data_IF_845556184782
#
_entry.id   IF_845556184782
#
_cell.length_a   1.000
_cell.length_b   1.000
_cell.length_c   1.000
_cell.angle_alpha   90.00
_cell.angle_beta   90.00
_cell.angle_gamma   90.00
#
_symmetry.space_group_name_H-M   'P 1'
#
loop_
_entity.id
_entity.type
_entity.pdbx_description
1 polymer ?
#
# COMPACT_ATOMS: atom_id res chain seq x y z
N UNK A 1 -38.13 7.74 -10.01
CA UNK A 1 -38.02 7.15 -11.51
C UNK A 1 -37.10 8.20 -13.03
N UNK A 2 -37.23 9.08 -12.52
CA UNK A 2 -36.57 10.54 -13.76
C UNK A 2 -35.49 10.25 -13.64
N UNK A 3 -34.75 10.61 -12.24
CA UNK A 3 -33.26 11.12 -12.07
C UNK A 3 -32.07 9.84 -12.36
N UNK A 4 -32.85 8.50 -11.98
CA UNK A 4 -32.06 7.12 -12.88
C UNK A 4 -31.97 6.97 -13.96
N UNK A 5 -32.90 7.51 -15.26
CA UNK A 5 -33.14 7.52 -16.03
C UNK A 5 -32.37 8.95 -17.21
N UNK A 6 -32.03 9.83 -16.19
CA UNK A 6 -31.31 10.91 -16.68
C UNK A 6 -29.68 10.36 -16.75
N UNK A 7 -29.52 9.84 -15.86
CA UNK A 7 -27.74 9.42 -15.13
C UNK A 7 -27.12 8.66 -16.80
N UNK A 8 -28.44 7.29 -17.13
CA UNK A 8 -28.10 6.09 -18.11
C UNK A 8 -27.66 7.33 -19.72
N UNK A 9 -28.82 7.98 -19.52
CA UNK A 9 -28.83 8.97 -20.76
C UNK A 9 -27.84 9.70 -21.32
N UNK A 10 -27.52 10.48 -20.12
CA UNK A 10 -26.54 11.35 -20.08
C UNK A 10 -24.65 10.86 -20.10
N UNK A 11 -24.64 9.70 -19.95
CA UNK A 11 -23.40 8.66 -19.94
C UNK A 11 -23.47 8.25 -21.65
N UNK A 12 -24.33 7.47 -22.08
CA UNK A 12 -24.84 7.31 -23.48
C UNK A 12 -24.50 8.39 -24.57
N UNK A 13 -24.88 9.52 -24.33
CA UNK A 13 -24.41 10.63 -24.83
C UNK A 13 -23.26 10.92 -25.21
N UNK A 14 -22.56 11.09 -23.84
CA UNK A 14 -21.06 11.01 -23.83
C UNK A 14 -20.29 10.10 -24.87
N UNK A 15 -20.81 8.42 -24.64
CA UNK A 15 -19.93 7.94 -25.65
C UNK A 15 -20.17 8.29 -27.22
N UNK A 16 -21.13 9.00 -27.86
CA UNK A 16 -21.65 9.72 -28.49
C UNK A 16 -20.48 10.70 -29.35
N UNK A 17 -20.58 11.59 -28.11
CA UNK A 17 -19.85 12.69 -28.19
C UNK A 17 -18.30 12.23 -28.60
N UNK A 18 -17.58 11.26 -27.55
CA UNK A 18 -16.16 11.16 -28.03
C UNK A 18 -16.30 9.97 -28.95
N UNK A 19 -17.23 9.53 -29.83
CA UNK A 19 -16.98 8.97 -31.57
C UNK A 19 -17.00 10.20 -31.91
N UNK A 20 -17.79 11.14 -31.69
CA UNK A 20 -17.52 12.25 -32.78
C UNK A 20 -16.43 13.14 -32.73
N UNK A 21 -15.64 13.44 -31.80
CA UNK A 21 -14.35 13.50 -31.41
C UNK A 21 -13.30 13.06 -32.09
N UNK A 22 -13.63 12.00 -32.55
CA UNK A 22 -12.61 10.66 -33.29
C UNK A 22 -12.04 9.70 -32.37
N UNK A 23 -12.47 10.00 -30.95
CA UNK A 23 -11.52 8.57 -30.22
C UNK A 23 -12.34 7.35 -30.54
N UNK A 24 -11.33 6.54 -30.25
CA UNK A 24 -11.26 4.89 -30.23
C UNK A 24 -12.22 4.49 -28.98
N UNK A 25 -12.20 4.91 -27.70
CA UNK A 25 -13.00 4.01 -26.64
C UNK A 25 -13.29 5.35 -25.60
N UNK A 26 -13.36 4.93 -24.75
CA UNK A 26 -13.65 5.68 -23.45
C UNK A 26 -13.30 4.47 -22.46
N UNK A 27 -12.52 5.42 -20.82
CA UNK A 27 -12.26 4.75 -19.26
C UNK A 27 -13.31 4.85 -18.95
N UNK A 28 -13.57 3.99 -18.50
CA UNK A 28 -14.82 3.64 -17.67
C UNK A 28 -14.10 4.16 -16.08
N UNK A 29 -13.84 5.55 -15.34
CA UNK A 29 -13.01 5.53 -14.29
C UNK A 29 -13.80 5.75 -13.01
N UNK A 30 -13.80 5.39 -12.62
CA UNK A 30 -14.30 6.05 -10.95
C UNK A 30 -13.58 6.54 -10.31
N UNK A 31 -14.41 7.98 -9.55
CA UNK A 31 -13.30 8.54 -9.26
C UNK A 31 -13.84 9.49 -7.60
N UNK A 32 -13.31 10.15 -6.27
CA UNK A 32 -14.26 10.64 -5.58
C UNK A 32 -15.24 11.01 -5.51
N UNK A 33 -16.44 10.94 -5.00
CA UNK A 33 -17.48 11.10 -4.86
C UNK A 33 -18.52 10.40 -5.72
N UNK A 34 -18.06 9.23 -6.42
CA UNK A 34 -19.18 8.16 -6.98
C UNK A 34 -20.23 8.07 -5.82
N UNK A 35 -21.31 8.80 -6.37
CA UNK A 35 -22.53 8.30 -5.98
C UNK A 35 -23.22 7.00 -5.76
N UNK A 36 -22.81 5.83 -6.67
CA UNK A 36 -23.49 4.76 -6.84
C UNK A 36 -22.17 3.76 -6.32
N UNK A 37 -22.49 3.02 -5.56
CA UNK A 37 -21.83 1.93 -4.33
C UNK A 37 -20.97 1.23 -5.42
N UNK A 38 -19.47 1.05 -5.10
CA UNK A 38 -18.33 0.91 -6.05
C UNK A 38 -18.70 -0.98 -6.05
N UNK A 39 -18.62 -1.24 -7.26
CA UNK A 39 -19.15 -2.74 -7.42
C UNK A 39 -20.21 -3.36 -7.32
N UNK A 40 -21.01 -2.53 -6.85
CA UNK A 40 -22.49 -2.97 -6.79
C UNK A 40 -23.13 -3.22 -7.94
N UNK A 41 -24.63 -4.16 -7.48
CA UNK A 41 -25.22 -4.48 -8.53
C UNK A 41 -25.53 -2.97 -9.77
N UNK A 42 -26.34 -2.33 -9.27
CA UNK A 42 -26.09 -0.87 -9.84
C UNK A 42 -24.88 -0.07 -10.26
N UNK A 43 -23.91 -0.48 -10.12
CA UNK A 43 -22.46 0.31 -10.93
C UNK A 43 -22.19 -0.65 -11.59
N UNK A 44 -22.12 -2.31 -11.64
CA UNK A 44 -22.31 -3.51 -12.81
C UNK A 44 -23.34 -3.10 -13.91
N UNK A 45 -24.76 -3.03 -13.65
CA UNK A 45 -25.83 -2.53 -14.58
C UNK A 45 -25.15 -0.66 -15.27
N UNK A 46 -24.55 0.03 -14.90
CA UNK A 46 -24.03 1.15 -15.71
C UNK A 46 -22.66 0.95 -16.26
N UNK A 47 -22.14 -0.22 -15.88
CA UNK A 47 -20.69 -0.36 -16.93
C UNK A 47 -21.54 -1.55 -17.77
N UNK A 48 -22.23 -1.99 -17.80
CA UNK A 48 -23.21 -2.79 -19.33
C UNK A 48 -23.51 -2.02 -20.13
N UNK A 49 -24.46 -0.82 -19.45
CA UNK A 49 -25.49 -0.16 -19.98
C UNK A 49 -23.99 1.07 -21.09
N UNK A 50 -23.07 1.15 -20.47
CA UNK A 50 -21.50 2.29 -21.11
C UNK A 50 -21.06 0.86 -22.19
N UNK A 51 -20.53 -0.28 -22.22
CA UNK A 51 -20.36 -1.31 -22.53
C UNK A 51 -21.42 -1.67 -23.95
N UNK A 52 -22.29 -1.58 -23.68
CA UNK A 52 -23.97 -1.84 -24.73
C UNK A 52 -23.79 -0.45 -25.88
N UNK A 53 -23.04 0.87 -25.57
CA UNK A 53 -23.62 1.81 -26.01
C UNK A 53 -21.85 1.33 -26.83
N UNK A 54 -21.14 1.46 -26.70
CA UNK A 54 -19.66 1.06 -26.88
C UNK A 54 -19.81 0.69 -28.42
N UNK A 55 -20.40 -0.80 -27.51
CA UNK A 55 -20.54 -1.52 -29.36
C UNK A 55 -21.38 -1.20 -30.07
N UNK A 56 -22.94 0.08 -30.18
CA UNK A 56 -23.55 0.12 -31.30
C UNK A 56 -22.35 1.42 -31.86
N UNK A 57 -21.29 2.32 -31.12
CA UNK A 57 -20.78 2.99 -31.50
C UNK A 57 -19.27 2.54 -31.84
N UNK A 58 -19.41 1.54 -31.95
CA UNK A 58 -18.18 0.85 -32.39
C UNK A 58 -16.83 1.12 -32.02
N UNK A 59 -17.19 1.66 -30.22
CA UNK A 59 -16.06 2.35 -28.96
C UNK A 59 -15.55 0.82 -28.66
N UNK A 60 -14.29 1.07 -28.13
CA UNK A 60 -13.76 0.15 -26.61
C UNK A 60 -13.99 0.86 -25.31
N UNK A 61 -14.00 0.05 -24.51
CA UNK A 61 -13.97 0.59 -22.99
C UNK A 61 -12.96 -0.09 -22.25
N UNK A 62 -12.07 0.70 -21.77
CA UNK A 62 -10.94 0.39 -20.58
C UNK A 62 -11.60 0.44 -19.45
N UNK A 63 -11.64 -1.13 -18.96
CA UNK A 63 -12.09 -0.67 -17.03
C UNK A 63 -10.87 -0.17 -15.97
N UNK A 64 -11.09 0.42 -15.03
CA UNK A 64 -10.34 0.77 -13.84
C UNK A 64 -11.19 -0.18 -12.35
N UNK A 65 -9.72 -0.83 -12.04
CA UNK A 65 -9.83 -1.73 -10.72
C UNK A 65 -10.05 -1.21 -9.82
N UNK A 66 -10.35 0.07 -9.26
CA UNK A 66 -10.11 0.87 -8.09
C UNK A 66 -11.82 1.66 -7.66
N UNK A 67 -12.01 2.32 -7.05
CA UNK A 67 -12.82 3.44 -6.74
C UNK A 67 -11.81 4.60 -6.53
N UNK A 68 -11.11 4.47 -6.53
CA UNK A 68 -9.99 5.98 -6.52
C UNK A 68 -8.56 5.67 -6.13
N UNK A 69 -7.73 6.24 -6.79
CA UNK A 69 -5.72 6.17 -6.27
C UNK A 69 -5.68 5.81 -4.73
N UNK A 70 -4.62 4.64 -4.59
CA UNK A 70 -3.96 4.06 -5.61
C UNK A 70 -5.07 2.66 -5.51
N UNK A 71 -4.79 1.54 -6.94
CA UNK A 71 -5.32 0.29 -6.71
C UNK A 71 -4.96 -0.62 -5.72
N UNK A 72 -5.66 -1.35 -5.08
CA UNK A 72 -5.63 -2.17 -4.41
C UNK A 72 -6.40 -2.53 -2.98
N UNK A 73 -7.30 -1.37 -2.92
CA UNK A 73 -7.67 -1.47 -1.38
C UNK A 73 -9.52 -1.49 -1.98
N UNK A 74 -9.79 -1.62 -3.44
CA UNK A 74 -11.13 -1.76 -3.59
C UNK A 74 -12.35 -1.23 -2.83
N UNK A 75 -12.05 0.71 -2.71
CA UNK A 75 -12.65 1.32 -2.57
C UNK A 75 -12.91 1.03 -0.64
N UNK A 76 -12.25 0.25 0.05
CA UNK A 76 -12.31 -0.26 1.21
C UNK A 76 -13.17 -1.75 1.26
N UNK A 77 -12.61 -2.34 0.27
CA UNK A 77 -13.91 -3.51 0.73
C UNK A 77 -12.42 -4.75 0.79
N UNK A 78 -11.35 -4.36 0.46
CA UNK A 78 -10.61 -5.68 0.84
C UNK A 78 -10.37 -5.02 2.14
N UNK A 79 -9.65 -3.80 2.80
CA UNK A 79 -9.38 -3.65 4.15
C UNK A 79 -10.24 -3.61 5.29
N UNK A 80 -11.72 -3.61 4.76
CA UNK A 80 -12.39 -3.95 5.86
C UNK A 80 -11.86 -5.01 6.90
N UNK A 81 -11.06 -5.87 5.47
CA UNK A 81 -10.26 -7.10 7.08
C UNK A 81 -9.17 -6.47 7.06
N UNK A 82 -8.77 -6.19 8.54
CA UNK A 82 -7.77 -5.72 9.43
C UNK A 82 -6.96 -6.17 9.04
N UNK A 83 -6.54 -7.28 8.58
CA UNK A 83 -5.25 -8.62 8.41
C UNK A 83 -4.53 -8.12 7.25
N UNK A 84 -5.29 -7.19 5.92
CA UNK A 84 -5.13 -6.83 5.09
C UNK A 84 -4.48 -5.48 5.09
N UNK A 85 -4.73 -4.82 5.83
CA UNK A 85 -4.06 -3.11 6.09
C UNK A 85 -2.73 -3.53 5.72
N UNK A 86 -2.49 -1.98 5.29
CA UNK A 86 -1.03 -1.84 5.28
C UNK A 86 -0.34 -1.73 6.72
N UNK A 87 1.17 -2.19 6.48
CA UNK A 87 1.92 -1.92 7.72
C UNK A 87 3.13 -1.60 7.44
N UNK A 88 3.83 -1.40 8.17
CA UNK A 88 5.61 -0.44 8.08
C UNK A 88 6.50 -1.15 9.11
N UNK A 89 7.34 -0.94 9.34
CA UNK A 89 8.22 -0.68 10.46
C UNK A 89 8.49 0.79 10.40
N UNK A 90 8.03 1.00 11.74
CA UNK A 90 8.91 2.08 12.47
C UNK A 90 10.09 1.57 13.09
N UNK A 91 11.07 2.65 12.94
CA UNK A 91 12.57 2.31 13.84
C UNK A 91 12.73 3.54 14.35
N UNK A 92 12.67 3.96 15.75
CA UNK A 92 12.96 5.25 16.53
C UNK A 92 13.47 4.78 17.73
N UNK A 93 14.19 6.44 18.04
CA UNK A 93 14.69 6.51 19.28
C UNK A 93 13.67 6.97 20.30
N UNK A 94 13.16 6.99 20.12
CA UNK A 94 11.47 7.55 20.99
C UNK A 94 10.82 6.29 21.48
N UNK A 95 10.96 5.54 22.50
CA UNK A 95 9.59 5.03 22.72
C UNK A 95 8.08 5.51 22.72
N UNK A 96 6.84 4.40 22.86
CA UNK A 96 5.92 5.21 22.94
C UNK A 96 5.62 5.40 24.27
N UNK A 97 5.02 6.61 24.83
CA UNK A 97 4.98 7.09 26.07
C UNK A 97 3.26 7.48 26.18
N UNK A 98 2.64 6.78 27.74
CA UNK A 98 1.61 6.80 28.44
C UNK A 98 0.96 8.21 27.90
N UNK A 99 -0.07 8.04 27.09
CA UNK A 99 -0.74 9.38 26.90
C UNK A 99 -0.56 10.04 26.22
N UNK A 100 0.50 9.50 24.90
CA UNK A 100 0.85 10.44 23.84
C UNK A 100 -0.34 9.71 23.01
N UNK A 101 -0.90 11.34 22.35
CA UNK A 101 -1.95 11.02 20.99
C UNK A 101 -0.87 11.10 19.68
N UNK A 102 -1.83 10.25 19.11
CA UNK A 102 -1.86 9.75 17.21
C UNK A 102 -2.21 11.22 16.60
N UNK A 103 -1.24 11.58 16.07
CA UNK A 103 -1.36 12.47 14.97
C UNK A 103 -2.34 12.06 13.81
N UNK A 104 -3.18 12.20 13.53
CA UNK A 104 -4.27 11.93 12.34
C UNK A 104 -3.75 12.57 10.74
N UNK A 105 -3.72 11.62 10.04
CA UNK A 105 -3.48 12.13 8.60
C UNK A 105 -4.40 12.27 7.79
N UNK A 106 -4.56 13.61 7.32
CA UNK A 106 -5.53 14.29 6.72
C UNK A 106 -5.61 13.74 4.87
N UNK A 107 -4.47 13.31 4.87
CA UNK A 107 -3.73 13.41 3.18
C UNK A 107 -3.70 12.44 2.43
N UNK A 108 -4.11 12.16 1.39
CA UNK A 108 -3.81 11.36 0.40
C UNK A 108 -3.02 9.72 0.43
N UNK A 109 -1.90 10.61 0.51
CA UNK A 109 -0.63 10.08 1.01
C UNK A 109 -0.83 8.63 2.14
N UNK A 110 -0.50 7.56 1.71
CA UNK A 110 -0.11 6.55 2.23
C UNK A 110 1.54 6.79 3.31
N UNK A 111 1.15 7.94 3.71
CA UNK A 111 2.14 8.20 4.64
C UNK A 111 2.49 7.73 5.82
N UNK A 112 3.47 6.59 5.85
CA UNK A 112 3.75 6.13 7.27
C UNK A 112 4.14 7.30 8.46
N UNK A 113 3.50 7.19 9.10
CA UNK A 113 3.65 8.25 10.66
C UNK A 113 3.59 6.73 11.98
N UNK A 114 4.00 7.55 13.00
CA UNK A 114 4.27 7.43 13.89
C UNK A 114 2.54 7.29 14.66
N UNK A 115 2.19 5.70 14.58
CA UNK A 115 0.38 6.08 15.08
C UNK A 115 0.39 5.99 16.53
N UNK A 116 1.17 5.38 17.23
CA UNK A 116 0.76 4.65 18.20
C UNK A 116 0.24 3.56 18.76
N UNK A 117 -0.07 2.72 17.91
CA UNK A 117 -0.81 1.44 17.23
C UNK A 117 0.37 0.40 17.06
N UNK A 118 1.66 0.52 17.10
CA UNK A 118 2.37 -0.28 16.59
C UNK A 118 2.88 -1.22 18.06
N UNK A 119 3.56 -2.46 17.40
CA UNK A 119 3.69 -3.77 18.31
C UNK A 119 4.96 -3.63 18.51
N UNK A 120 5.63 -3.60 19.42
CA UNK A 120 7.32 -3.28 19.48
C UNK A 120 7.50 -4.73 19.20
N UNK A 121 8.93 -4.78 18.28
CA UNK A 121 9.09 -5.90 17.83
C UNK A 121 10.69 -6.39 18.34
N UNK A 122 11.15 -4.95 18.76
CA UNK A 122 12.35 -5.45 19.12
C UNK A 122 13.30 -3.60 19.74
N UNK A 123 14.29 -4.13 20.71
CA UNK A 123 14.95 -2.75 21.10
C UNK A 123 16.27 -3.09 21.00
N UNK A 124 16.88 -1.86 20.33
CA UNK A 124 18.49 -2.07 20.44
C UNK A 124 19.50 -1.25 20.72
N UNK A 125 20.31 -1.59 21.33
CA UNK A 125 21.61 -0.69 21.92
C UNK A 125 22.67 -0.49 20.51
N UNK A 126 22.49 1.13 20.13
CA UNK A 126 23.19 1.61 19.06
C UNK A 126 24.25 2.28 19.51
N UNK A 127 25.44 1.53 19.18
CA UNK A 127 26.75 2.52 19.23
C UNK A 127 27.33 2.96 17.78
N UNK A 128 27.80 4.31 17.90
CA UNK A 128 27.80 5.30 16.81
C UNK A 128 29.51 5.82 17.28
N UNK A 129 30.38 5.71 16.14
CA UNK A 129 31.53 6.37 16.32
C UNK A 129 31.46 8.13 16.31
N UNK A 130 33.12 7.92 16.32
CA UNK A 130 32.52 10.55 16.45
C UNK A 130 31.95 10.44 14.54
N UNK A 131 32.04 9.96 13.82
CA UNK A 131 32.04 9.85 12.35
C UNK A 131 30.64 9.42 11.80
N UNK A 132 29.95 8.37 12.86
CA UNK A 132 28.72 7.93 12.66
C UNK A 132 28.48 6.70 12.02
N UNK A 133 29.39 6.25 12.32
CA UNK A 133 29.66 4.90 11.86
C UNK A 133 29.27 3.48 13.34
N UNK A 134 28.88 2.54 12.72
CA UNK A 134 28.10 1.79 13.50
C UNK A 134 29.22 0.83 14.22
N UNK A 135 29.22 1.06 15.34
CA UNK A 135 30.61 -0.01 16.57
C UNK A 135 30.12 -0.90 17.18
N UNK A 136 28.33 -0.80 17.30
CA UNK A 136 27.76 -2.06 17.83
C UNK A 136 25.82 -1.65 17.47
N UNK A 137 25.47 -2.47 16.95
CA UNK A 137 23.66 -2.43 16.75
C UNK A 137 22.87 -3.75 17.21
N UNK A 138 23.30 -4.11 18.74
CA UNK A 138 23.02 -5.16 19.12
C UNK A 138 21.14 -4.85 19.97
N UNK A 139 20.38 -6.37 19.96
CA UNK A 139 18.74 -6.36 20.25
C UNK A 139 19.68 -5.95 22.19
N UNK A 140 18.86 -5.13 22.59
CA UNK A 140 18.89 -4.94 24.09
C UNK A 140 17.87 -5.78 24.52
N UNK A 141 18.55 -6.71 25.84
CA UNK A 141 17.85 -7.61 26.29
C UNK A 141 17.01 -7.20 28.00
N UNK A 142 15.91 -7.28 28.39
CA UNK A 142 15.18 -6.78 29.32
C UNK A 142 16.04 -6.52 30.70
N UNK A 143 15.46 -5.32 30.92
CA UNK A 143 16.66 -4.98 32.34
C UNK A 143 18.29 -4.35 31.80
N UNK A 144 18.53 -4.78 31.30
CA UNK A 144 20.03 -3.74 30.34
C UNK A 144 20.05 -2.47 30.16
N UNK A 145 21.36 -2.02 30.90
CA UNK A 145 21.37 -0.70 30.19
C UNK A 145 22.10 -0.63 29.30
N UNK A 146 21.58 0.21 28.54
CA UNK A 146 22.68 0.61 26.88
C UNK A 146 23.23 1.30 27.15
N UNK A 147 24.65 1.17 26.58
CA UNK A 147 26.17 1.96 25.97
C UNK A 147 25.53 3.40 25.72
N UNK A 148 24.98 3.25 23.99
CA UNK A 148 24.50 3.86 23.42
C UNK A 148 23.45 4.85 23.48
N UNK A 149 22.28 5.03 21.82
CA UNK A 149 21.29 5.23 21.98
C UNK A 149 20.29 4.24 21.64
N UNK A 150 19.53 3.97 22.42
CA UNK A 150 17.97 3.38 22.58
C UNK A 150 17.61 3.24 20.89
N UNK A 151 17.18 2.63 20.34
CA UNK A 151 16.47 2.39 19.59
C UNK A 151 15.41 1.23 19.28
N UNK A 152 14.32 2.01 18.96
CA UNK A 152 13.12 0.64 19.08
C UNK A 152 12.21 0.79 17.82
N UNK A 153 11.84 -0.71 17.16
CA UNK A 153 11.52 -1.49 16.22
C UNK A 153 9.91 -1.79 16.46
N UNK A 154 8.99 -0.81 15.75
CA UNK A 154 7.66 -1.03 15.89
C UNK A 154 6.93 -1.42 14.87
N UNK A 155 6.30 -2.73 14.80
CA UNK A 155 5.42 -2.94 13.66
C UNK A 155 4.33 -2.17 13.77
N UNK A 156 4.06 -0.85 13.04
CA UNK A 156 2.50 -0.43 12.79
C UNK A 156 2.03 -0.49 12.14
N UNK A 157 0.54 0.44 11.79
CA UNK A 157 -0.88 0.23 10.89
C UNK A 157 -0.66 1.51 10.66
N UNK A 158 -1.46 1.82 9.57
CA UNK A 158 -1.54 3.74 8.96
C UNK A 158 -3.32 3.53 9.89
N UNK A 159 -3.14 5.04 10.48
CA UNK A 159 -4.60 5.26 10.68
C UNK A 159 -5.89 5.42 9.59
N UNK A 160 -7.10 5.15 10.27
CA UNK A 160 -8.22 5.41 9.07
C UNK A 160 -8.32 6.21 8.66
N UNK A 161 -8.09 6.91 6.89
CA UNK A 161 -8.64 8.16 6.53
C UNK A 161 -9.27 8.04 5.79
N UNK A 162 -10.38 9.37 5.47
CA UNK A 162 -11.52 9.88 4.86
C UNK A 162 -10.91 9.32 3.12
N UNK A 163 -9.84 9.25 2.57
CA UNK A 163 -9.14 9.26 1.66
C UNK A 163 -10.07 7.44 1.31
N UNK A 164 -9.35 6.97 2.20
CA UNK A 164 -9.60 5.43 2.30
C UNK A 164 -10.77 4.30 2.71
N UNK A 165 -11.97 5.70 2.36
CA UNK A 165 -13.40 5.42 2.88
C UNK A 165 -13.21 5.01 4.65
N UNK A 166 -12.32 6.12 5.51
CA UNK A 166 -12.40 5.38 6.96
C UNK A 166 -11.94 4.37 7.10
N UNK A 167 -10.98 3.27 6.25
CA UNK A 167 -10.21 2.57 6.27
C UNK A 167 -8.40 2.84 6.28
N UNK A 168 -7.67 1.49 5.67
CA UNK A 168 -6.20 2.36 5.33
C UNK A 168 -6.48 1.60 4.20
N UNK A 169 -5.22 2.05 3.44
CA UNK A 169 -4.97 1.49 2.33
C UNK A 169 -4.68 -0.31 2.46
N UNK A 170 -4.18 -1.24 2.09
CA UNK A 170 -3.91 -2.25 1.75
C UNK A 170 -2.28 -2.60 2.04
N UNK A 171 -2.38 -4.08 2.26
CA UNK A 171 -1.05 -4.50 2.40
C UNK A 171 -0.39 -4.92 1.27
N UNK A 172 0.15 -4.41 0.11
CA UNK A 172 0.18 -4.72 -1.16
C UNK A 172 1.99 -5.54 -0.94
N UNK A 173 2.44 -5.76 -0.07
CA UNK A 173 3.48 -6.94 0.40
C UNK A 173 3.04 -8.47 1.24
N UNK A 174 1.76 -8.19 1.11
CA UNK A 174 0.55 -9.73 1.72
C UNK A 174 0.15 -9.81 0.08
N UNK A 175 0.71 -11.29 -0.59
CA UNK A 175 0.21 -12.44 -1.50
C UNK A 175 -1.69 -12.30 -0.92
N UNK A 176 -1.99 -12.86 0.15
CA UNK A 176 -3.21 -12.87 0.50
C UNK A 176 -4.20 -11.60 0.82
N UNK A 177 -3.70 -10.34 0.94
CA UNK A 177 -4.41 -9.17 0.33
C UNK A 177 -4.35 -8.69 -1.11
N UNK A 178 -3.71 -9.13 -2.04
CA UNK A 178 -3.87 -8.82 -2.98
C UNK A 178 -4.42 -9.94 -4.19
N UNK A 179 -4.47 -11.08 -3.59
CA UNK A 179 -5.33 -12.47 -4.40
C UNK A 179 -6.85 -11.79 -3.99
N UNK A 180 -6.99 -11.35 -2.81
CA UNK A 180 -8.35 -10.84 -2.30
C UNK A 180 -8.65 -9.46 -2.54
N UNK A 181 -7.79 -8.71 -3.40
CA UNK A 181 -7.99 -7.47 -4.03
C UNK A 181 -8.73 -8.14 -5.82
N UNK A 182 -8.38 -9.03 -6.09
CA UNK A 182 -8.51 -9.37 -7.33
C UNK A 182 -9.82 -10.08 -7.62
N UNK A 183 -9.95 -10.65 -6.43
CA UNK A 183 -11.25 -11.73 -5.91
C UNK A 183 -12.84 -10.59 -6.05
N UNK A 184 -12.19 -9.22 -5.22
CA UNK A 184 -13.49 -8.31 -5.14
C UNK A 184 -13.72 -7.76 -6.49
N UNK A 185 -12.34 -7.55 -7.16
CA UNK A 185 -12.38 -6.35 -8.83
C UNK A 185 -12.63 -7.10 -9.76
N UNK A 186 -11.38 -7.85 -10.38
CA UNK A 186 -11.32 -8.39 -11.39
C UNK A 186 -12.03 -9.72 -11.61
N UNK A 187 -12.28 -10.63 -10.33
CA UNK A 187 -13.19 -11.48 -10.98
C UNK A 187 -14.63 -11.09 -10.78
N UNK A 188 -15.22 -10.09 -10.27
CA UNK A 188 -16.39 -9.52 -10.30
C UNK A 188 -16.75 -8.69 -11.73
N UNK A 189 -15.67 -8.27 -12.46
CA UNK A 189 -15.59 -7.59 -13.58
C UNK A 189 -15.57 -8.98 -14.54
N UNK A 190 -15.23 -9.57 -14.40
CA UNK A 190 -14.90 -11.25 -15.23
C UNK A 190 -16.53 -11.80 -15.25
N UNK A 191 -17.36 -12.15 -14.26
CA UNK A 191 -18.37 -12.75 -14.09
C UNK A 191 -19.67 -12.11 -14.95
N UNK A 192 -19.78 -10.49 -15.21
CA UNK A 192 -20.76 -9.58 -15.13
C UNK A 192 -20.19 -9.61 -16.77
N UNK A 193 -19.08 -9.50 -17.64
CA UNK A 193 -18.82 -9.22 -18.90
C UNK A 193 -17.34 -9.79 -19.07
N UNK A 194 -17.08 -11.14 -19.01
CA UNK A 194 -15.92 -11.50 -19.06
C UNK A 194 -15.74 -11.94 -20.40
N UNK A 195 -17.11 -11.78 -20.89
CA UNK A 195 -17.32 -12.47 -22.57
C UNK A 195 -16.98 -10.75 -23.44
N UNK A 196 -16.78 -10.12 -23.04
CA UNK A 196 -15.93 -9.08 -23.51
C UNK A 196 -14.59 -8.64 -23.12
N UNK A 197 -13.29 -9.58 -22.70
CA UNK A 197 -12.61 -9.30 -22.81
C UNK A 197 -12.12 -9.73 -23.70
N UNK A 198 -10.65 -9.02 -24.30
CA UNK A 198 -9.91 -8.96 -25.49
C UNK A 198 -10.75 -8.77 -26.86
N UNK A 199 -12.00 -8.33 -26.60
CA UNK A 199 -12.96 -7.58 -27.49
C UNK A 199 -13.22 -6.05 -27.45
N UNK A 200 -14.06 -5.91 -27.08
CA UNK A 200 -14.83 -4.34 -26.75
C UNK A 200 -14.07 -4.16 -25.21
N UNK A 201 -13.57 -4.75 -24.07
CA UNK A 201 -12.75 -4.12 -23.43
C UNK A 201 -11.60 -4.85 -23.47
N UNK A 202 -10.74 -4.18 -24.21
CA UNK A 202 -9.04 -4.60 -24.05
C UNK A 202 -8.47 -4.63 -22.76
N UNK A 203 -9.04 -3.82 -22.18
CA UNK A 203 -7.58 -3.85 -20.94
C UNK A 203 -8.74 -3.34 -19.81
N UNK A 204 -8.17 -4.00 -18.62
CA UNK A 204 -7.93 -3.11 -17.16
C UNK A 204 -7.29 -2.23 -16.41
N UNK A 205 -7.33 -1.42 -16.07
CA UNK A 205 -6.07 -0.28 -15.83
C UNK A 205 -5.98 -0.23 -13.96
N UNK A 206 -4.79 -0.80 -14.13
CA UNK A 206 -4.62 -0.80 -12.46
C UNK A 206 -3.84 0.10 -12.04
N UNK A 207 -3.64 1.08 -10.98
CA UNK A 207 -2.90 2.67 -10.82
C UNK A 207 -2.29 2.98 -9.47
N UNK A 208 -0.93 2.11 -9.86
CA UNK A 208 0.16 2.74 -9.31
C UNK A 208 -0.15 2.00 -7.81
N UNK A 209 -0.27 0.42 -7.69
CA UNK A 209 -0.10 0.14 -6.18
C UNK A 209 0.98 0.42 -5.44
N UNK A 210 1.05 0.59 -4.59
CA UNK A 210 2.38 1.02 -4.05
C UNK A 210 2.75 0.26 -1.89
N UNK A 211 3.72 0.47 -2.14
CA UNK A 211 3.76 0.25 -0.60
C UNK A 211 4.16 1.37 0.38
N UNK A 212 4.48 1.36 1.94
CA UNK A 212 4.69 2.34 2.05
C UNK A 212 5.78 3.02 2.42
N UNK A 213 6.36 4.25 1.81
CA UNK A 213 7.47 5.17 1.47
C UNK A 213 8.72 4.94 2.50
N UNK A 214 9.75 4.73 2.53
CA UNK A 214 10.93 4.66 2.95
C UNK A 214 10.92 5.92 3.45
N UNK A 215 11.49 6.22 4.65
CA UNK A 215 12.21 7.11 5.34
C UNK A 215 13.17 6.92 5.56
N UNK A 216 14.68 7.75 5.83
CA UNK A 216 15.65 7.91 5.95
C UNK A 216 16.40 9.04 7.02
N UNK A 217 17.70 8.51 7.82
CA UNK A 217 18.59 9.54 8.11
C UNK A 217 18.90 10.44 7.28
N UNK A 218 19.30 11.63 7.41
CA UNK A 218 20.02 12.99 6.65
C UNK A 218 21.32 12.52 6.60
N UNK A 219 21.75 12.72 8.26
CA UNK A 219 22.84 11.91 8.93
C UNK A 219 22.89 11.11 9.93
N UNK A 220 23.76 10.57 10.31
CA UNK A 220 23.80 9.31 10.80
C UNK A 220 23.47 9.58 12.85
N UNK A 221 23.57 11.05 13.29
CA UNK A 221 23.70 11.32 14.07
C UNK A 221 22.09 11.48 14.54
N UNK A 222 21.29 11.75 13.63
CA UNK A 222 19.67 12.53 13.64
C UNK A 222 19.62 11.18 14.02
N UNK A 223 18.34 11.61 14.79
CA UNK A 223 17.41 11.31 16.26
C UNK A 223 16.00 11.94 15.44
N UNK A 224 15.51 10.85 14.27
CA UNK A 224 14.07 11.11 13.46
C UNK A 224 13.50 9.76 12.96
N UNK A 225 12.33 9.62 12.93
CA UNK A 225 11.85 8.60 12.70
C UNK A 225 12.06 7.67 11.32
N UNK A 226 12.64 6.48 11.33
CA UNK A 226 12.58 5.89 9.93
C UNK A 226 11.83 4.83 10.10
N UNK A 227 10.94 4.93 8.72
CA UNK A 227 10.46 4.30 8.12
C UNK A 227 10.35 3.55 7.19
N UNK A 228 10.15 2.17 7.44
CA UNK A 228 10.61 0.99 6.26
C UNK A 228 9.48 0.13 6.08
N UNK A 229 9.15 -0.38 4.69
CA UNK A 229 8.06 -1.14 3.75
C UNK A 229 8.40 -2.49 5.03
N UNK A 230 7.02 -3.04 5.78
CA UNK A 230 7.37 -4.00 6.16
C UNK A 230 5.49 -4.78 6.55
N UNK A 231 5.76 -6.31 6.74
CA UNK A 231 4.74 -6.47 6.96
C UNK A 231 4.84 -7.59 8.21
N UNK A 232 3.48 -8.28 8.48
CA UNK A 232 3.77 -9.23 9.80
C UNK A 232 5.14 -10.23 10.01
N UNK A 233 4.81 -11.13 8.65
CA UNK A 233 5.41 -11.89 8.31
C UNK A 233 7.09 -11.88 7.50
N UNK A 234 7.25 -10.52 7.77
CA UNK A 234 8.62 -10.58 6.86
C UNK A 234 9.59 -10.94 7.13
N UNK A 235 10.10 -10.81 8.55
CA UNK A 235 10.78 -11.12 9.03
C UNK A 235 11.43 -12.38 9.22
N UNK A 236 9.87 -13.44 9.06
CA UNK A 236 10.37 -14.63 8.76
C UNK A 236 10.38 -15.02 7.49
N UNK A 237 9.85 -14.62 6.59
CA UNK A 237 9.92 -15.12 5.04
C UNK A 237 11.26 -14.72 4.70
N UNK A 238 12.18 -13.41 5.51
CA UNK A 238 13.33 -13.13 4.95
C UNK A 238 14.26 -14.11 5.53
N UNK A 239 14.29 -14.52 6.48
CA UNK A 239 15.01 -15.71 7.49
C UNK A 239 14.96 -17.10 6.21
N UNK A 240 13.74 -17.02 5.74
CA UNK A 240 13.55 -18.39 4.77
C UNK A 240 14.34 -18.78 3.70
N UNK A 241 14.25 -16.75 3.07
CA UNK A 241 15.05 -16.41 1.97
C UNK A 241 16.77 -16.87 1.75
N UNK A 242 16.68 -16.25 3.19
CA UNK A 242 18.51 -15.50 3.11
C UNK A 242 19.24 -16.25 3.98
N UNK A 243 18.56 -17.08 5.19
CA UNK A 243 19.44 -17.83 6.01
C UNK A 243 19.80 -17.01 7.12
N UNK A 244 19.28 -15.60 7.33
CA UNK A 244 19.91 -14.03 8.16
C UNK A 244 18.53 -13.68 8.77
N UNK A 245 18.94 -13.74 10.27
CA UNK A 245 17.85 -12.93 10.79
C UNK A 245 18.07 -11.47 10.76
N UNK A 246 16.89 -10.34 10.30
CA UNK A 246 17.06 -9.29 9.66
C UNK A 246 17.13 -8.77 11.07
N UNK A 247 16.08 -8.90 12.25
CA UNK A 247 16.12 -8.09 13.36
C UNK A 247 17.11 -8.39 14.42
N UNK A 248 18.28 -9.42 14.16
CA UNK A 248 19.52 -9.56 14.46
C UNK A 248 20.39 -8.01 14.17
N UNK A 249 20.04 -7.72 12.98
CA UNK A 249 20.73 -7.04 12.16
C UNK A 249 20.56 -5.38 11.83
N UNK A 250 19.25 -5.23 12.12
CA UNK A 250 18.06 -4.26 11.75
C UNK A 250 18.89 -3.06 11.86
N UNK A 251 19.95 -2.56 12.73
CA UNK A 251 20.85 -1.22 12.53
C UNK A 251 21.84 -1.37 11.48
N UNK A 252 21.98 -2.44 11.46
CA UNK A 252 22.77 -2.02 9.47
C UNK A 252 22.29 -1.62 8.45
N UNK A 253 21.02 -1.71 8.76
CA UNK A 253 19.89 -1.03 7.39
C UNK A 253 20.23 0.59 7.62
N UNK A 254 20.39 1.03 8.46
CA UNK A 254 20.12 2.14 8.75
C UNK A 254 22.25 3.18 8.91
N UNK A 255 22.90 1.74 9.23
CA UNK A 255 24.18 2.86 9.58
C UNK A 255 25.33 1.87 8.73
N UNK A 256 26.50 2.56 8.58
CA UNK A 256 27.31 1.75 7.64
C UNK A 256 28.76 1.45 9.28
N UNK A 257 29.08 0.19 8.64
CA UNK A 257 29.95 -0.08 10.31
C UNK A 257 31.27 0.52 10.01
N UNK A 258 31.47 0.26 11.78
CA UNK A 258 32.62 0.92 11.99
C UNK A 258 34.15 0.46 11.48
N UNK A 259 34.01 -1.16 11.37
CA UNK A 259 35.15 -1.50 10.83
C UNK A 259 35.17 -1.44 8.90
N UNK A 260 33.85 -1.08 8.50
CA UNK A 260 33.88 -0.81 6.80
C UNK A 260 33.50 -1.67 6.10
N UNK A 261 33.47 -3.31 7.25
CA UNK A 261 32.97 -4.69 6.30
C UNK A 261 32.03 -4.07 5.65
N UNK A 262 31.10 -4.96 4.54
CA UNK A 262 30.18 -4.31 3.74
C UNK A 262 29.44 -5.47 4.11
N UNK A 263 27.96 -4.87 4.62
CA UNK A 263 26.74 -5.58 5.27
C UNK A 263 25.67 -5.90 3.69
N UNK A 264 25.43 -6.97 3.70
CA UNK A 264 24.85 -7.42 2.99
C UNK A 264 23.00 -7.39 2.93
N UNK A 265 22.99 -7.24 4.37
CA UNK A 265 21.57 -6.50 4.53
C UNK A 265 20.63 -5.76 3.52
N UNK A 266 21.41 -4.59 3.31
CA UNK A 266 20.28 -3.64 2.61
C UNK A 266 20.59 -4.20 1.05
N UNK A 267 21.07 -4.70 0.55
CA UNK A 267 21.10 -5.55 -0.67
C UNK A 267 19.32 -6.46 -0.22
N UNK A 268 19.92 -7.43 0.46
CA UNK A 268 18.76 -8.40 0.78
C UNK A 268 17.39 -7.84 1.21
N UNK A 269 17.51 -6.60 2.03
CA UNK A 269 16.49 -6.39 2.42
C UNK A 269 15.27 -5.29 1.03
N UNK A 270 16.11 -4.84 0.31
CA UNK A 270 15.17 -4.23 -0.64
C UNK A 270 14.57 -5.50 -1.75
N UNK A 271 15.66 -6.48 -1.69
CA UNK A 271 15.56 -7.72 -2.80
C UNK A 271 14.29 -8.44 -2.03
N UNK A 272 14.08 -8.55 -1.33
CA UNK A 272 13.26 -9.27 -0.33
C UNK A 272 11.83 -8.63 -0.39
N UNK A 273 11.89 -6.81 -0.63
CA UNK A 273 10.62 -5.94 -0.68
C UNK A 273 10.45 -6.48 -2.14
N UNK A 274 10.93 -6.26 -3.05
CA UNK A 274 10.95 -6.61 -4.66
C UNK A 274 10.33 -7.62 -4.85
N UNK A 275 10.50 -8.71 -4.46
CA UNK A 275 10.40 -10.36 -4.19
C UNK A 275 8.30 -10.17 -3.51
N UNK A 276 8.60 -9.67 -2.60
CA UNK A 276 7.15 -9.44 -1.97
C UNK A 276 6.06 -9.01 -2.88
N UNK A 277 6.55 -7.71 -3.20
CA UNK A 277 5.60 -7.01 -4.36
C UNK A 277 5.31 -7.18 -5.41
N UNK A 278 6.60 -7.79 -6.20
CA UNK A 278 6.19 -8.03 -7.23
C UNK A 278 5.11 -9.76 -7.40
N UNK A 279 5.28 -10.45 -6.39
CA UNK A 279 4.60 -12.01 -6.13
C UNK A 279 3.42 -11.57 -5.65
N UNK A 280 3.47 -10.72 -4.84
CA UNK A 280 1.43 -10.38 -4.35
C UNK A 280 0.74 -9.96 -5.52
#
# INVERSE_FOLDING_TARGET
MGVEYEAGAKRARQMEVLKAMGCGGAHLHPRTGLETPYLSEEFMDRIKGCLAKAKQENLQVYLYDEDRWPSGFAGGLVTKEEKYRAQYLLFTNKPYEAGEEAQMQTDSSARAARTLNGRLLEVYDVVLDEKGYLVSGKKLEEGMQPRGTCWYAYLERPLPSTWYNHQTYVNTLDKAAMDRFLEITHEAYAKEIGDEFGKTVPTIFTDEPQFSHKTLLQFPQEKRDVILPWTEDFAQTYQEMYQEDILEKLPELIWEKADRSVSTIRYHYHDHVTERFTRA
#
